data_IF_718744228732
#
_entry.id   IF_718744228732
#
_cell.length_a   1.000
_cell.length_b   1.000
_cell.length_c   1.000
_cell.angle_alpha   90.00
_cell.angle_beta   90.00
_cell.angle_gamma   90.00
#
_symmetry.space_group_name_H-M   'P 1'
#
loop_
_entity.id
_entity.type
_entity.pdbx_description
1 polymer ?
#
# COMPACT_ATOMS: atom_id res chain seq x y z
N UNK A 1 -26.76 -4.52 14.22
CA UNK A 1 -25.32 -5.06 14.41
C UNK A 1 -24.70 -5.34 13.09
N UNK A 2 -25.55 -5.49 12.07
CA UNK A 2 -25.22 -6.26 10.60
C UNK A 2 -23.32 -5.61 10.07
N UNK A 3 -23.55 -4.20 9.99
CA UNK A 3 -22.76 -3.71 9.61
C UNK A 3 -21.51 -2.97 10.52
N UNK A 4 -21.91 -3.07 11.67
CA UNK A 4 -20.42 -2.70 12.68
C UNK A 4 -19.45 -4.02 12.67
N UNK A 5 -20.07 -5.31 12.14
CA UNK A 5 -18.95 -6.25 11.99
C UNK A 5 -18.61 -6.52 10.26
N UNK A 6 -19.22 -5.79 9.27
CA UNK A 6 -18.66 -5.83 8.45
C UNK A 6 -17.80 -4.74 8.37
N UNK A 7 -17.79 -3.55 8.65
CA UNK A 7 -16.98 -2.59 8.83
C UNK A 7 -15.72 -2.78 9.72
N UNK A 8 -15.79 -3.66 10.91
CA UNK A 8 -14.54 -4.15 11.70
C UNK A 8 -13.54 -5.40 10.71
N UNK A 9 -14.02 -5.73 10.07
CA UNK A 9 -13.55 -6.80 9.69
C UNK A 9 -12.57 -6.35 8.11
N UNK A 10 -13.07 -5.56 7.39
CA UNK A 10 -13.05 -4.31 6.57
C UNK A 10 -11.50 -3.60 6.76
N UNK A 11 -11.95 -3.20 8.00
CA UNK A 11 -10.66 -2.67 8.66
C UNK A 11 -9.51 -3.35 9.20
N UNK A 12 -10.09 -4.61 9.58
CA UNK A 12 -8.82 -5.95 9.48
C UNK A 12 -8.02 -5.91 8.53
N UNK A 13 -8.84 -6.31 7.65
CA UNK A 13 -8.50 -6.85 6.41
C UNK A 13 -7.58 -5.52 5.84
N UNK A 14 -7.79 -4.34 5.61
CA UNK A 14 -6.92 -3.37 5.13
C UNK A 14 -5.89 -2.83 6.05
N UNK A 15 -5.51 -3.32 7.16
CA UNK A 15 -4.50 -3.56 7.72
C UNK A 15 -3.62 -4.68 7.36
N UNK A 16 -4.01 -5.26 7.21
CA UNK A 16 -3.32 -6.69 6.62
C UNK A 16 -2.91 -6.71 5.29
N UNK A 17 -3.77 -5.66 4.69
CA UNK A 17 -3.53 -5.64 3.01
C UNK A 17 -1.88 -4.81 2.77
N UNK A 18 -1.98 -3.63 3.79
CA UNK A 18 -0.98 -2.64 3.99
C UNK A 18 0.25 -3.61 4.58
N UNK A 19 0.34 -3.96 5.91
CA UNK A 19 1.53 -4.91 6.32
C UNK A 19 2.15 -6.18 5.50
N UNK A 20 1.20 -6.58 4.93
CA UNK A 20 1.35 -7.44 3.73
C UNK A 20 2.23 -6.71 2.71
N UNK A 21 1.43 -6.26 2.19
CA UNK A 21 2.17 -4.98 1.10
C UNK A 21 3.56 -4.57 1.13
N UNK A 22 4.08 -3.84 2.67
CA UNK A 22 4.94 -4.03 2.66
C UNK A 22 6.42 -5.02 2.95
N UNK A 23 5.80 -6.29 3.66
CA UNK A 23 6.56 -7.06 4.15
C UNK A 23 7.22 -7.73 2.52
N UNK A 24 6.13 -7.77 1.79
CA UNK A 24 6.36 -9.18 0.33
C UNK A 24 6.96 -7.50 -0.81
N UNK A 25 7.65 -6.55 -0.71
CA UNK A 25 7.95 -5.63 -1.34
C UNK A 25 9.61 -5.12 -0.33
N UNK A 26 9.52 -5.34 0.88
CA UNK A 26 10.64 -5.59 1.92
C UNK A 26 11.72 -6.84 1.32
N UNK A 27 10.89 -8.12 1.04
CA UNK A 27 11.97 -8.72 0.49
C UNK A 27 11.91 -9.04 -0.99
N UNK A 28 11.94 -8.15 -1.22
CA UNK A 28 11.84 -8.35 -2.87
C UNK A 28 13.30 -7.60 -2.92
N UNK A 29 14.10 -7.23 -2.38
CA UNK A 29 15.52 -6.83 -2.38
C UNK A 29 16.29 -7.69 -2.92
N UNK A 30 16.73 -8.95 -2.78
CA UNK A 30 17.36 -9.84 -3.49
C UNK A 30 17.32 -10.06 -4.76
N UNK A 31 15.68 -10.40 -5.22
CA UNK A 31 15.60 -10.34 -6.86
C UNK A 31 16.28 -8.98 -7.60
N UNK A 32 15.92 -7.89 -7.05
CA UNK A 32 15.99 -6.86 -7.41
C UNK A 32 17.59 -6.00 -7.48
N UNK A 33 17.84 -6.65 -6.48
CA UNK A 33 20.10 -7.30 -6.96
C UNK A 33 20.01 -8.01 -8.02
N UNK A 34 19.62 -8.94 -8.56
CA UNK A 34 19.81 -9.25 -9.41
C UNK A 34 19.40 -8.48 -10.69
N UNK A 35 18.44 -7.73 -10.42
CA UNK A 35 18.40 -6.81 -11.52
C UNK A 35 19.43 -5.67 -11.67
N UNK A 36 20.37 -5.58 -11.20
CA UNK A 36 20.48 -4.39 -11.26
C UNK A 36 20.81 -3.53 -10.03
N UNK A 37 19.65 -3.66 -9.03
CA UNK A 37 19.19 -2.49 -8.43
C UNK A 37 19.94 -2.66 -6.59
N UNK A 38 20.79 -1.34 -7.04
CA UNK A 38 21.89 -1.50 -5.90
C UNK A 38 21.16 -1.51 -4.44
N UNK A 39 21.72 -2.17 -3.12
CA UNK A 39 21.10 -1.91 -2.30
C UNK A 39 20.27 -0.24 -1.71
N UNK A 40 21.31 0.72 -2.06
CA UNK A 40 21.37 2.23 -1.85
C UNK A 40 20.12 2.31 -2.39
N UNK A 41 20.23 2.18 -4.15
CA UNK A 41 18.92 2.76 -4.55
C UNK A 41 17.90 1.33 -4.40
N UNK A 42 17.75 0.93 -3.46
CA UNK A 42 16.86 0.05 -3.11
C UNK A 42 15.99 0.47 -1.80
N UNK A 43 16.92 0.66 -1.24
CA UNK A 43 16.54 1.38 -0.06
C UNK A 43 15.86 3.05 -0.46
N UNK A 44 16.38 3.93 -1.44
CA UNK A 44 16.08 4.86 -1.69
C UNK A 44 14.61 4.90 -2.19
N UNK A 45 13.88 3.59 -2.91
CA UNK A 45 12.78 3.40 -3.39
C UNK A 45 11.64 2.74 -2.08
N UNK A 46 12.03 2.31 -1.23
CA UNK A 46 11.27 1.99 -0.32
C UNK A 46 11.30 3.06 0.86
N UNK A 47 12.52 4.00 0.64
CA UNK A 47 12.02 5.19 1.76
C UNK A 47 11.36 6.33 1.11
N UNK A 48 10.86 6.74 -0.29
CA UNK A 48 10.20 7.25 -1.27
C UNK A 48 8.81 7.01 -0.65
N UNK A 49 8.81 5.19 -0.67
CA UNK A 49 7.12 4.88 -0.17
C UNK A 49 6.98 5.21 1.02
N UNK A 50 7.70 5.18 1.89
CA UNK A 50 7.39 6.07 3.49
C UNK A 50 7.57 7.30 3.34
N UNK A 51 7.62 8.17 3.01
CA UNK A 51 7.06 9.61 2.63
C UNK A 51 5.61 9.78 1.59
N UNK A 52 5.51 8.99 0.96
CA UNK A 52 4.09 9.17 0.17
C UNK A 52 3.25 8.44 1.72
N UNK A 53 3.28 7.16 2.57
CA UNK A 53 3.04 7.13 3.28
C UNK A 53 2.45 8.18 4.54
N UNK A 54 3.52 8.15 4.92
CA UNK A 54 3.66 9.83 5.76
C UNK A 54 2.70 10.77 4.98
N UNK A 55 2.53 11.12 4.18
CA UNK A 55 2.07 12.03 3.73
C UNK A 55 0.59 11.96 4.00
N UNK A 56 -0.03 10.77 3.02
CA UNK A 56 -1.49 9.92 3.15
C UNK A 56 -1.98 9.63 5.17
N UNK A 57 -1.39 9.45 5.81
CA UNK A 57 -1.16 9.63 7.05
C UNK A 57 -1.91 11.14 7.63
N UNK A 58 -1.22 11.67 7.04
CA UNK A 58 -1.32 13.31 7.37
C UNK A 58 -2.77 14.05 6.82
N UNK A 59 -3.01 13.82 5.30
CA UNK A 59 -4.11 14.74 4.86
C UNK A 59 -5.03 13.39 4.51
N UNK A 60 -4.98 12.19 5.14
CA UNK A 60 -5.85 10.86 4.16
C UNK A 60 -7.08 11.07 5.16
N UNK A 61 -7.31 12.21 6.01
CA UNK A 61 -8.01 12.14 7.44
C UNK A 61 -8.96 13.27 6.44
N UNK A 62 -8.50 14.87 5.88
CA UNK A 62 -9.68 15.47 4.68
C UNK A 62 -9.54 14.49 3.59
N UNK A 63 -9.28 14.16 3.05
CA UNK A 63 -9.39 13.08 1.71
C UNK A 63 -10.40 12.31 1.58
N UNK A 64 -10.92 11.51 3.11
CA UNK A 64 -12.36 11.23 3.59
C UNK A 64 -13.28 12.15 3.83
N UNK A 65 -12.56 13.18 4.33
CA UNK A 65 -14.09 13.66 4.76
C UNK A 65 -14.83 14.12 3.63
N UNK A 66 -14.07 14.79 2.38
CA UNK A 66 -14.44 15.17 1.12
C UNK A 66 -14.86 14.14 0.34
N UNK A 67 -14.54 13.24 0.54
CA UNK A 67 -14.86 11.94 -0.12
C UNK A 67 -16.05 10.86 0.07
N UNK A 68 -16.07 10.42 1.40
CA UNK A 68 -16.65 9.70 1.97
C UNK A 68 -15.51 8.37 1.78
N UNK A 69 -15.91 7.26 3.21
CA UNK A 69 -15.30 6.40 3.52
C UNK A 69 -15.45 5.51 2.16
N UNK A 70 -16.36 5.17 1.79
CA UNK A 70 -16.26 3.78 0.31
C UNK A 70 -15.82 4.39 -1.14
N UNK A 71 -15.48 5.47 -1.24
CA UNK A 71 -14.92 5.73 -3.04
C UNK A 71 -13.36 5.36 -2.55
N UNK A 72 -12.83 6.10 -1.19
CA UNK A 72 -11.34 5.97 -0.94
C UNK A 72 -10.94 4.55 -0.51
N UNK A 73 -12.21 3.46 -0.07
CA UNK A 73 -11.45 2.39 -0.09
C UNK A 73 -11.64 1.39 -0.87
N UNK A 74 -12.77 1.85 -1.89
CA UNK A 74 -12.36 1.52 -3.14
C UNK A 74 -11.29 1.77 -4.22
N UNK A 75 -11.00 2.62 -3.82
CA UNK A 75 -9.46 3.43 -4.79
C UNK A 75 -8.40 2.92 -4.20
N UNK A 76 -8.35 2.35 -2.98
CA UNK A 76 -7.10 1.89 -2.76
C UNK A 76 -6.92 0.56 -2.77
N UNK A 77 -8.21 -0.24 -2.97
CA UNK A 77 -7.92 -1.77 -3.52
C UNK A 77 -7.93 -1.61 -5.04
N UNK A 78 -8.27 -1.02 -5.69
CA UNK A 78 -7.68 -0.49 -7.00
C UNK A 78 -6.03 -0.53 -7.42
N UNK A 79 -5.49 1.00 -6.43
CA UNK A 79 -4.81 0.97 -6.50
C UNK A 79 -3.49 -0.08 -5.99
N UNK A 80 -3.59 -0.62 -5.47
CA UNK A 80 -3.15 -1.90 -4.30
C UNK A 80 -3.19 -3.29 -5.81
N UNK A 81 -4.16 -3.31 -6.60
CA UNK A 81 -4.59 -4.45 -7.61
C UNK A 81 -3.40 -3.78 -8.53
N UNK A 82 -3.35 -2.87 -8.99
CA UNK A 82 -2.78 -2.14 -10.03
C UNK A 82 -1.12 -2.17 -9.30
N UNK A 83 -0.97 -1.58 -8.15
CA UNK A 83 0.69 -1.71 -7.98
C UNK A 83 1.35 -3.51 -7.96
N UNK A 84 0.06 -4.66 -7.59
CA UNK A 84 0.68 -5.73 -7.65
C UNK A 84 0.83 -6.37 -9.38
N UNK A 85 -0.03 -5.99 -10.03
CA UNK A 85 -0.03 -5.99 -11.54
C UNK A 85 1.30 -5.54 -11.91
N UNK A 86 1.39 -4.10 -11.95
CA UNK A 86 3.09 -3.34 -12.20
C UNK A 86 4.09 -4.30 -11.50
N UNK A 87 4.06 -4.72 -10.47
CA UNK A 87 5.24 -5.67 -9.80
C UNK A 87 5.05 -7.41 -10.64
N UNK A 88 4.28 -7.48 -10.74
CA UNK A 88 3.96 -8.81 -11.62
C UNK A 88 4.74 -8.50 -13.00
N UNK A 89 4.34 -8.09 -13.48
CA UNK A 89 4.79 -7.53 -15.13
C UNK A 89 6.03 -6.79 -14.93
N UNK A 90 7.03 -6.48 -13.81
CA UNK A 90 8.19 -5.82 -13.68
C UNK A 90 9.33 -6.71 -14.63
N UNK A 91 9.92 -6.38 -15.49
CA UNK A 91 10.95 -7.41 -15.97
C UNK A 91 11.93 -8.07 -15.22
#
# INVERSE_FOLDING_TARGET
MENRQKLLIASFLTLVAAGVGFATRGAAGPAWAEMGITQAQFGGIMGAGFVGFGVVILVGGFIVELLGYKPVLLLSVALHIVSAVMLYLAP
#
